data_IF_101285891494
#
_entry.id   IF_101285891494
#
_cell.length_a   1.000
_cell.length_b   1.000
_cell.length_c   1.000
_cell.angle_alpha   90.00
_cell.angle_beta   90.00
_cell.angle_gamma   90.00
#
_symmetry.space_group_name_H-M   'P 1'
#
loop_
_entity.id
_entity.type
_entity.pdbx_description
1 polymer ?
#
# COMPACT_ATOMS: atom_id res chain seq x y z
N UNK A 1 4.54 -25.26 -38.95
CA UNK A 1 4.82 -23.78 -39.00
C UNK A 1 3.29 -23.61 -38.84
N UNK A 2 3.13 -22.82 -37.56
CA UNK A 2 1.60 -22.81 -37.46
C UNK A 2 1.32 -21.25 -36.98
N UNK A 3 1.49 -20.51 -37.90
CA UNK A 3 1.12 -19.17 -37.37
C UNK A 3 -0.90 -18.93 -37.22
N UNK A 4 -0.73 -18.80 -35.84
CA UNK A 4 -2.59 -18.22 -35.25
C UNK A 4 -2.33 -17.03 -35.79
N UNK A 5 -3.06 -16.72 -36.56
CA UNK A 5 -3.14 -15.34 -36.90
C UNK A 5 -4.43 -14.86 -36.49
N UNK A 6 -4.01 -14.04 -35.10
CA UNK A 6 -5.60 -13.42 -34.62
C UNK A 6 -5.60 -12.02 -34.63
N UNK A 7 -6.40 -12.23 -35.66
CA UNK A 7 -7.40 -11.16 -36.13
C UNK A 7 -8.21 -9.83 -35.10
N UNK A 8 -8.24 -9.23 -35.07
CA UNK A 8 -8.72 -7.83 -34.46
C UNK A 8 -9.83 -8.05 -34.37
N UNK A 9 -10.80 -8.18 -33.88
CA UNK A 9 -12.22 -7.87 -33.68
C UNK A 9 -12.16 -6.15 -33.67
N UNK A 10 -12.82 -5.90 -34.81
CA UNK A 10 -13.29 -4.23 -34.79
C UNK A 10 -14.51 -3.90 -33.69
N UNK A 11 -13.76 -3.44 -32.78
CA UNK A 11 -15.10 -3.09 -31.43
C UNK A 11 -15.87 -1.86 -32.05
N UNK A 12 -17.50 -2.20 -32.74
CA UNK A 12 -17.99 -1.32 -33.15
C UNK A 12 -18.48 -0.65 -31.60
N UNK A 13 -18.40 1.09 -31.92
CA UNK A 13 -18.76 1.65 -31.10
C UNK A 13 -20.37 1.31 -30.44
N UNK A 14 -20.89 0.87 -29.29
CA UNK A 14 -21.50 0.54 -28.66
C UNK A 14 -22.15 1.87 -28.67
N UNK A 15 -23.59 2.28 -29.46
CA UNK A 15 -24.47 3.98 -29.21
C UNK A 15 -24.31 3.86 -27.50
N UNK A 16 -24.13 4.97 -27.26
CA UNK A 16 -23.45 5.66 -26.20
C UNK A 16 -24.76 5.41 -25.35
N UNK A 17 -25.10 4.72 -23.95
CA UNK A 17 -26.00 4.91 -23.50
C UNK A 17 -26.62 6.08 -23.33
N UNK A 18 -27.80 6.92 -23.70
CA UNK A 18 -28.39 8.34 -23.64
C UNK A 18 -27.96 8.76 -22.11
N UNK A 19 -27.09 9.22 -21.75
CA UNK A 19 -27.43 9.71 -20.01
C UNK A 19 -28.49 10.38 -20.34
N UNK A 20 -29.55 10.65 -18.77
CA UNK A 20 -30.58 11.43 -18.35
C UNK A 20 -29.97 13.11 -18.45
N UNK A 21 -31.07 14.06 -18.48
CA UNK A 21 -30.17 15.18 -19.04
C UNK A 21 -29.83 15.90 -17.51
N UNK A 22 -28.74 16.97 -17.40
CA UNK A 22 -28.77 17.58 -16.54
C UNK A 22 -29.96 17.58 -15.64
N UNK A 23 -30.64 18.15 -16.03
CA UNK A 23 -32.04 18.62 -15.16
C UNK A 23 -32.65 17.56 -14.34
N UNK A 24 -33.06 16.45 -15.21
CA UNK A 24 -33.88 15.35 -15.00
C UNK A 24 -32.27 14.77 -13.75
N UNK A 25 -31.61 14.47 -14.03
CA UNK A 25 -30.38 13.96 -13.02
C UNK A 25 -30.34 14.83 -11.84
N UNK A 26 -30.80 16.03 -11.80
CA UNK A 26 -30.36 17.00 -10.58
C UNK A 26 -31.68 16.61 -9.94
N UNK A 27 -32.88 16.71 -10.35
CA UNK A 27 -34.22 16.63 -9.55
C UNK A 27 -34.53 15.18 -9.11
N UNK A 28 -33.50 14.11 -9.95
CA UNK A 28 -33.43 12.93 -9.65
C UNK A 28 -35.03 12.20 -10.27
N UNK A 29 -35.55 12.79 -10.98
CA UNK A 29 -36.53 12.63 -12.01
C UNK A 29 -36.24 11.63 -13.50
N UNK A 30 -37.33 10.97 -13.67
CA UNK A 30 -37.07 9.88 -15.09
C UNK A 30 -37.02 10.75 -16.47
N UNK A 31 -36.09 10.37 -17.07
CA UNK A 31 -35.92 10.90 -18.56
C UNK A 31 -35.96 10.26 -19.53
N UNK A 32 -36.74 10.31 -20.50
CA UNK A 32 -37.13 9.74 -21.56
C UNK A 32 -35.95 10.07 -22.87
N UNK A 33 -34.68 10.35 -22.19
CA UNK A 33 -33.61 11.29 -23.38
C UNK A 33 -33.71 11.71 -24.53
N UNK A 34 -35.27 11.74 -24.65
CA UNK A 34 -35.51 12.73 -26.05
C UNK A 34 -35.21 14.12 -26.14
N UNK A 35 -34.79 15.15 -27.15
CA UNK A 35 -34.07 16.38 -27.01
C UNK A 35 -35.02 17.31 -27.66
N UNK A 36 -36.12 17.95 -26.88
CA UNK A 36 -36.13 18.39 -25.30
C UNK A 36 -36.81 17.24 -24.63
N UNK A 37 -36.08 16.38 -23.42
CA UNK A 37 -36.98 15.55 -22.83
C UNK A 37 -38.48 15.65 -22.69
N UNK A 38 -39.62 14.84 -22.55
CA UNK A 38 -40.84 15.35 -21.73
C UNK A 38 -40.97 15.87 -20.86
N UNK A 39 -40.46 15.69 -19.36
CA UNK A 39 -40.58 16.55 -17.99
C UNK A 39 -39.53 17.81 -18.55
N UNK A 40 -38.52 17.81 -19.20
CA UNK A 40 -37.61 19.36 -19.34
C UNK A 40 -39.09 20.54 -20.36
N UNK A 41 -39.77 19.61 -21.31
CA UNK A 41 -40.58 20.33 -22.07
C UNK A 41 -41.94 20.87 -21.45
N UNK A 42 -42.27 19.94 -20.52
CA UNK A 42 -43.34 20.09 -19.51
C UNK A 42 -42.77 21.00 -18.65
N UNK A 43 -41.89 21.43 -18.00
CA UNK A 43 -41.58 22.42 -17.02
C UNK A 43 -40.76 23.50 -17.48
N UNK A 44 -40.99 23.90 -18.85
CA UNK A 44 -40.25 24.78 -19.38
C UNK A 44 -38.79 25.21 -19.21
N UNK A 45 -38.19 24.46 -18.87
CA UNK A 45 -36.19 24.45 -19.05
C UNK A 45 -35.70 24.00 -19.57
N UNK A 46 -34.38 24.45 -19.65
CA UNK A 46 -33.41 24.02 -20.85
C UNK A 46 -32.99 22.77 -20.32
N UNK A 47 -32.87 21.74 -21.43
CA UNK A 47 -32.79 20.25 -21.51
C UNK A 47 -31.11 20.33 -21.62
N UNK A 48 -30.17 20.27 -20.87
CA UNK A 48 -28.89 20.26 -21.38
C UNK A 48 -28.33 19.25 -20.92
N UNK A 49 -27.00 18.66 -21.53
CA UNK A 49 -26.64 17.49 -21.42
C UNK A 49 -25.28 17.52 -21.57
N UNK A 50 -24.99 18.84 -21.08
CA UNK A 50 -23.79 19.11 -20.59
C UNK A 50 -22.74 18.42 -19.89
N UNK A 51 -22.58 17.78 -18.62
CA UNK A 51 -22.22 16.82 -17.88
C UNK A 51 -21.58 15.89 -19.31
N UNK A 52 -20.23 16.78 -19.32
CA UNK A 52 -18.93 15.61 -20.03
C UNK A 52 -19.11 14.66 -19.34
N UNK A 53 -18.76 13.50 -20.38
CA UNK A 53 -18.06 12.07 -19.66
C UNK A 53 -16.81 13.13 -19.17
N UNK A 54 -16.69 13.75 -18.03
CA UNK A 54 -15.08 13.50 -17.63
C UNK A 54 -14.81 11.78 -17.75
N UNK A 55 -13.91 11.93 -18.85
CA UNK A 55 -12.98 10.90 -18.85
C UNK A 55 -12.40 10.32 -17.79
N UNK A 56 -13.01 9.01 -17.50
CA UNK A 56 -12.63 8.56 -16.11
C UNK A 56 -11.40 8.52 -16.37
N UNK A 57 -10.17 9.41 -16.09
CA UNK A 57 -8.47 8.66 -17.07
C UNK A 57 -9.18 7.33 -15.78
N UNK A 58 -8.84 6.47 -16.81
CA UNK A 58 -9.04 4.73 -16.05
C UNK A 58 -8.09 5.11 -15.08
N UNK A 59 -8.56 5.07 -13.99
CA UNK A 59 -7.43 4.70 -12.94
C UNK A 59 -7.01 2.92 -13.04
N UNK A 60 -5.48 3.99 -13.66
CA UNK A 60 -4.84 2.49 -13.90
C UNK A 60 -5.00 1.22 -12.95
N UNK A 61 -5.33 0.51 -13.15
CA UNK A 61 -5.02 -1.12 -12.07
C UNK A 61 -3.64 -1.27 -12.17
N UNK A 62 -3.03 -0.18 -11.95
CA UNK A 62 -1.40 -0.79 -11.93
C UNK A 62 -1.58 -2.03 -11.19
N UNK A 63 -1.15 -2.93 -12.52
CA UNK A 63 -0.73 -4.92 -12.26
C UNK A 63 1.09 -4.04 -11.46
N UNK A 64 1.38 -4.32 -10.01
CA UNK A 64 2.39 -4.34 -9.60
C UNK A 64 3.33 -3.99 -10.19
N UNK A 65 4.37 -2.77 -10.21
CA UNK A 65 4.79 -2.49 -11.50
C UNK A 65 6.18 -3.56 -11.30
N UNK A 66 6.69 -4.04 -12.06
CA UNK A 66 8.36 -5.01 -12.00
C UNK A 66 9.22 -4.53 -10.94
N UNK A 67 9.52 -2.89 -10.90
CA UNK A 67 9.62 -2.09 -9.90
C UNK A 67 9.80 -2.38 -8.35
N UNK A 68 8.17 -2.73 -8.07
CA UNK A 68 7.76 -3.03 -7.15
C UNK A 68 7.53 -4.26 -6.25
N UNK A 69 7.96 -5.53 -7.84
CA UNK A 69 8.23 -6.87 -7.02
C UNK A 69 9.40 -7.14 -6.70
N UNK A 70 10.60 -6.47 -7.21
CA UNK A 70 11.77 -6.52 -6.99
C UNK A 70 12.27 -5.63 -5.78
N UNK A 71 11.40 -5.03 -4.99
CA UNK A 71 11.51 -3.63 -3.66
C UNK A 71 11.02 -4.74 -2.34
N UNK A 72 9.79 -5.80 -3.22
CA UNK A 72 9.65 -6.79 -2.20
C UNK A 72 10.22 -7.76 -2.21
N UNK A 73 10.66 -8.31 -2.77
CA UNK A 73 12.16 -9.39 -3.11
C UNK A 73 13.80 -8.78 -1.80
N UNK A 74 13.82 -7.67 -2.22
CA UNK A 74 14.88 -6.80 -1.55
C UNK A 74 14.37 -6.41 0.05
N UNK A 75 13.17 -6.13 0.24
CA UNK A 75 12.62 -6.46 2.04
C UNK A 75 12.73 -7.68 2.48
N UNK A 76 12.43 -8.56 1.87
CA UNK A 76 12.81 -10.28 2.47
C UNK A 76 14.02 -10.40 2.70
N UNK A 77 14.79 -10.32 1.79
CA UNK A 77 16.53 -10.53 1.75
C UNK A 77 16.47 -10.15 2.84
N UNK A 78 16.41 -8.28 3.07
CA UNK A 78 17.04 -7.83 4.26
C UNK A 78 15.91 -8.60 6.00
N UNK A 79 14.67 -8.47 5.41
CA UNK A 79 14.11 -9.35 6.70
C UNK A 79 14.63 -10.43 7.44
N UNK A 80 15.04 -11.28 6.57
CA UNK A 80 16.17 -12.78 6.79
C UNK A 80 17.05 -12.74 7.02
N UNK A 81 17.90 -11.59 6.75
CA UNK A 81 19.57 -11.89 7.49
C UNK A 81 19.24 -10.87 9.29
N UNK A 82 18.44 -10.01 9.19
CA UNK A 82 18.09 -9.43 10.34
C UNK A 82 17.10 -10.63 11.16
N UNK A 83 16.62 -11.54 10.77
CA UNK A 83 16.09 -12.84 11.80
C UNK A 83 17.44 -13.32 11.79
N UNK A 84 18.06 -13.97 10.98
CA UNK A 84 19.79 -14.20 11.21
C UNK A 84 20.12 -13.94 12.36
N UNK A 85 20.77 -12.82 11.82
CA UNK A 85 21.26 -11.72 13.30
C UNK A 85 20.57 -12.29 14.60
N UNK A 86 19.79 -11.98 14.66
CA UNK A 86 18.80 -12.22 15.96
C UNK A 86 19.01 -13.36 16.91
N UNK A 87 19.20 -14.28 15.89
CA UNK A 87 18.40 -15.85 16.63
C UNK A 87 20.28 -16.02 17.02
N UNK A 88 21.17 -15.75 16.11
CA UNK A 88 22.92 -16.03 16.27
C UNK A 88 22.98 -15.22 17.64
N UNK A 89 22.87 -13.74 17.87
CA UNK A 89 22.40 -12.99 19.23
C UNK A 89 22.21 -13.54 20.44
N UNK A 90 21.05 -14.49 19.97
CA UNK A 90 20.22 -15.45 20.99
C UNK A 90 20.79 -16.71 21.26
N UNK A 91 21.61 -16.67 20.50
CA UNK A 91 22.11 -18.31 20.84
C UNK A 91 23.95 -18.27 21.46
N UNK A 92 24.92 -16.47 20.79
CA UNK A 92 25.40 -16.28 22.08
C UNK A 92 25.19 -16.09 23.53
N UNK A 93 23.85 -15.44 23.95
CA UNK A 93 23.38 -15.14 25.09
C UNK A 93 23.64 -16.32 25.58
N UNK A 94 23.07 -17.36 24.84
CA UNK A 94 22.95 -18.89 25.72
C UNK A 94 24.54 -19.84 26.08
N UNK A 95 25.54 -19.57 25.46
CA UNK A 95 26.68 -19.99 26.20
C UNK A 95 27.27 -19.73 27.37
N UNK A 96 27.52 -20.32 28.28
CA UNK A 96 27.41 -20.55 29.34
C UNK A 96 28.59 -19.56 29.60
N UNK A 97 28.62 -18.41 30.19
CA UNK A 97 30.22 -17.68 30.18
C UNK A 97 31.21 -18.07 31.20
N UNK A 98 32.13 -19.19 31.14
CA UNK A 98 32.59 -19.75 31.93
C UNK A 98 33.54 -18.67 31.55
N UNK A 99 33.12 -17.28 32.69
CA UNK A 99 34.45 -16.46 32.70
C UNK A 99 34.68 -16.41 34.07
N UNK A 100 35.36 -17.53 34.20
CA UNK A 100 36.75 -17.20 35.70
C UNK A 100 37.85 -16.14 35.20
N UNK A 101 36.99 -15.58 35.73
CA UNK A 101 38.27 -14.41 35.89
C UNK A 101 38.10 -13.97 37.06
N UNK A 102 38.75 -14.30 38.15
CA UNK A 102 39.16 -13.75 38.98
C UNK A 102 40.09 -12.14 39.28
N UNK A 103 38.78 -11.90 39.07
CA UNK A 103 39.32 -9.90 39.05
C UNK A 103 39.70 -9.96 40.71
N UNK A 104 41.42 -9.55 40.92
CA UNK A 104 41.72 -9.05 42.28
C UNK A 104 40.58 -7.71 42.41
N UNK A 105 39.62 -8.81 43.51
CA UNK A 105 39.22 -6.85 43.84
C UNK A 105 39.86 -5.22 44.15
N UNK A 106 39.18 -4.42 43.86
CA UNK A 106 40.37 -3.45 44.13
C UNK A 106 40.52 -2.88 45.61
N UNK A 107 41.96 -3.38 45.72
CA UNK A 107 42.64 -2.89 47.41
C UNK A 107 41.96 -2.14 48.00
N UNK A 108 41.33 -2.84 48.98
CA UNK A 108 40.94 -1.44 50.24
C UNK A 108 41.88 -0.46 50.28
N UNK A 109 41.74 0.86 50.28
CA UNK A 109 42.10 1.92 50.93
C UNK A 109 43.22 1.82 52.18
N UNK A 110 44.45 1.94 52.53
CA UNK A 110 44.78 1.67 53.93
C UNK A 110 44.06 2.74 54.98
N UNK A 111 43.30 3.42 54.67
CA UNK A 111 42.30 4.26 55.41
C UNK A 111 40.85 3.59 56.04
N UNK A 112 40.51 2.71 55.35
CA UNK A 112 39.55 1.61 55.56
C UNK A 112 39.58 0.70 56.33
N UNK A 113 41.17 0.10 56.58
CA UNK A 113 41.38 -1.04 57.77
C UNK A 113 40.82 -0.62 59.21
N UNK A 114 40.05 -1.34 59.95
CA UNK A 114 39.31 -1.16 61.22
C UNK A 114 41.07 -1.34 62.02
N UNK A 115 41.52 -0.25 63.00
CA UNK A 115 41.98 -0.52 63.98
C UNK A 115 42.04 -1.48 64.95
N UNK A 116 42.42 -2.82 64.91
CA UNK A 116 42.56 -3.82 65.82
C UNK A 116 43.61 -3.17 66.90
N UNK A 117 42.80 -2.79 67.68
CA UNK A 117 43.24 -2.48 69.25
C UNK A 117 44.06 -3.18 69.79
N UNK A 118 45.72 -3.14 69.89
CA UNK A 118 45.89 -4.57 70.80
C UNK A 118 45.15 -4.10 72.62
N UNK A 119 45.14 -5.84 72.69
CA UNK A 119 45.37 -5.85 74.63
C UNK A 119 46.13 -7.19 74.42
#
# INVERSE_FOLDING_TARGET
>A
MDQVKVERAEVEPRPAAFRSCDWCRSRKIRCDKGSPCTSCKVSKVSCERKLQLKHRTQAQRVLISPEYRAKIDRIDERLDKITQILMDLKQQTKIPIKQEMLSPGPRPHPLLAPKVRAE
#
